data_IF_042836573015
#
_entry.id   IF_042836573015
#
_cell.length_a   1.000
_cell.length_b   1.000
_cell.length_c   1.000
_cell.angle_alpha   90.00
_cell.angle_beta   90.00
_cell.angle_gamma   90.00
#
_symmetry.space_group_name_H-M   'P 1'
#
loop_
_entity.id
_entity.type
_entity.pdbx_description
1 polymer ?
#
# COMPACT_ATOMS: atom_id res chain seq x y z
N UNK A 1 -38.32 -9.12 8.81
CA UNK A 1 -37.74 -9.72 7.71
C UNK A 1 -36.19 -9.82 8.39
N UNK A 2 -35.80 -11.02 8.45
CA UNK A 2 -34.32 -10.98 8.87
C UNK A 2 -33.51 -9.89 7.95
N UNK A 3 -32.83 -8.82 8.58
CA UNK A 3 -31.93 -8.16 7.60
C UNK A 3 -30.40 -8.92 7.72
N UNK A 4 -29.80 -9.14 6.36
CA UNK A 4 -28.61 -9.98 6.59
C UNK A 4 -28.09 -9.19 7.28
N UNK A 5 -26.60 -9.75 7.58
CA UNK A 5 -25.12 -8.81 8.50
C UNK A 5 -24.78 -8.68 7.65
N UNK A 6 -24.24 -7.33 7.70
CA UNK A 6 -23.44 -6.47 6.76
C UNK A 6 -22.43 -6.95 6.49
N UNK A 7 -21.98 -7.14 4.80
CA UNK A 7 -20.50 -8.08 4.45
C UNK A 7 -19.27 -7.00 4.95
N UNK A 8 -18.35 -7.95 5.66
CA UNK A 8 -17.24 -7.30 5.95
C UNK A 8 -16.07 -7.38 4.35
N UNK A 9 -15.69 -6.38 4.49
CA UNK A 9 -14.58 -6.19 3.53
C UNK A 9 -13.09 -5.12 3.96
N UNK A 10 -12.23 -6.29 3.49
CA UNK A 10 -11.11 -5.91 4.29
C UNK A 10 -10.16 -5.78 3.34
N UNK A 11 -9.91 -3.75 4.27
CA UNK A 11 -8.82 -2.79 2.93
C UNK A 11 -7.28 -2.89 3.87
N UNK A 12 -6.01 -3.66 2.90
CA UNK A 12 -5.17 -3.81 3.33
C UNK A 12 -4.19 -2.69 3.00
N UNK A 13 -3.44 -1.37 3.85
CA UNK A 13 -3.00 -0.45 2.71
C UNK A 13 -1.57 -0.55 3.30
N UNK A 14 -0.50 -1.02 1.78
CA UNK A 14 0.44 -1.53 1.38
C UNK A 14 1.59 -0.18 1.42
N UNK A 15 2.63 -0.16 1.69
CA UNK A 15 3.19 1.22 1.35
C UNK A 15 4.93 1.44 1.99
N UNK A 16 6.06 2.09 1.40
CA UNK A 16 6.92 2.05 1.96
C UNK A 16 7.04 3.16 2.92
N UNK A 17 7.77 3.47 3.96
CA UNK A 17 7.79 4.47 4.72
C UNK A 17 7.78 5.90 4.80
N UNK A 18 8.64 6.04 3.24
CA UNK A 18 8.51 7.51 2.64
C UNK A 18 6.87 7.61 2.47
N UNK A 19 6.19 7.14 2.96
CA UNK A 19 4.55 7.70 2.01
C UNK A 19 4.01 7.59 3.45
N UNK A 20 4.16 7.72 5.10
CA UNK A 20 3.31 7.42 6.12
C UNK A 20 2.57 8.76 6.28
N UNK A 21 3.10 9.97 5.83
CA UNK A 21 1.52 10.91 6.30
C UNK A 21 0.59 10.40 4.85
N UNK A 22 0.62 10.07 3.87
CA UNK A 22 -0.08 9.96 2.75
C UNK A 22 -0.91 8.37 2.85
N UNK A 23 -0.36 7.43 3.95
CA UNK A 23 -0.97 6.01 4.13
C UNK A 23 -1.95 6.53 5.18
N UNK A 24 -1.80 7.76 6.39
CA UNK A 24 -2.83 7.86 7.36
C UNK A 24 -3.93 8.64 7.13
N UNK A 25 -3.59 9.33 5.63
CA UNK A 25 -4.96 10.14 5.14
C UNK A 25 -6.02 9.29 4.02
N UNK A 26 -5.49 8.26 4.07
CA UNK A 26 -6.10 7.02 2.88
C UNK A 26 -6.67 6.16 4.10
N UNK A 27 -6.09 5.76 5.19
CA UNK A 27 -7.10 5.29 6.44
C UNK A 27 -7.81 6.30 6.95
N UNK A 28 -7.77 7.55 7.61
CA UNK A 28 -8.88 8.54 7.99
C UNK A 28 -9.85 8.44 6.30
N UNK A 29 -9.16 8.73 5.01
CA UNK A 29 -10.76 8.37 4.31
C UNK A 29 -11.70 7.45 4.62
N UNK A 30 -10.91 6.67 4.05
CA UNK A 30 -11.50 5.30 4.02
C UNK A 30 -12.43 4.88 5.37
N UNK A 31 -11.93 5.25 6.37
CA UNK A 31 -12.92 4.75 7.58
C UNK A 31 -13.70 6.13 7.72
N UNK A 32 -13.64 7.22 7.60
CA UNK A 32 -14.61 8.81 7.84
C UNK A 32 -15.36 8.98 6.60
N UNK A 33 -14.72 8.60 5.45
CA UNK A 33 -15.59 9.58 4.04
C UNK A 33 -16.32 8.32 3.80
N UNK A 34 -15.79 7.13 3.82
CA UNK A 34 -15.74 6.38 2.85
C UNK A 34 -17.11 5.49 3.04
N UNK A 35 -16.86 4.87 4.68
CA UNK A 35 -17.88 4.45 5.59
C UNK A 35 -19.37 4.82 6.05
N UNK A 36 -19.27 6.75 5.77
CA UNK A 36 -20.39 7.17 5.87
C UNK A 36 -21.14 7.32 4.75
N UNK A 37 -20.70 7.06 3.56
CA UNK A 37 -21.22 7.35 2.22
C UNK A 37 -22.95 6.41 2.26
N UNK A 38 -23.89 6.79 2.05
CA UNK A 38 -25.02 5.89 1.96
C UNK A 38 -25.18 4.42 1.18
N UNK A 39 -24.45 4.14 -0.20
CA UNK A 39 -23.96 3.64 -1.07
C UNK A 39 -23.30 2.51 -0.39
N UNK A 40 -22.99 2.88 1.16
CA UNK A 40 -21.87 1.41 1.55
C UNK A 40 -22.66 1.60 3.67
N UNK A 41 -23.65 2.07 3.61
CA UNK A 41 -23.66 1.67 4.74
C UNK A 41 -24.69 0.55 5.31
N UNK A 42 -25.25 0.15 4.16
CA UNK A 42 -26.02 -1.15 4.26
C UNK A 42 -25.57 -1.96 2.65
N UNK A 43 -25.02 -3.09 2.48
CA UNK A 43 -24.64 -4.34 3.86
C UNK A 43 -23.61 -3.91 4.08
N UNK A 44 -22.51 -3.33 3.80
CA UNK A 44 -21.17 -3.38 3.83
C UNK A 44 -20.39 -3.08 5.02
N UNK A 45 -19.40 -3.40 5.97
CA UNK A 45 -18.49 -2.93 6.96
C UNK A 45 -17.29 -2.98 6.23
N UNK A 46 -16.44 -1.84 6.32
CA UNK A 46 -15.28 -1.77 6.00
C UNK A 46 -14.00 -1.81 7.37
N UNK A 47 -13.02 -2.91 7.29
CA UNK A 47 -12.08 -3.41 7.84
C UNK A 47 -10.55 -2.57 7.49
N UNK A 48 -9.67 -1.61 7.82
CA UNK A 48 -8.65 -1.26 7.20
C UNK A 48 -8.01 -1.74 8.13
N UNK A 49 -6.64 -2.07 7.25
CA UNK A 49 -5.70 -2.66 8.56
C UNK A 49 -3.64 -2.24 7.70
N UNK A 50 -2.79 -2.21 8.23
CA UNK A 50 -1.61 -1.64 7.88
C UNK A 50 -0.51 -2.46 8.56
N UNK A 51 0.60 -2.43 8.24
CA UNK A 51 1.63 -3.19 8.67
C UNK A 51 1.91 -2.71 9.82
N UNK A 52 2.46 -1.46 10.19
CA UNK A 52 2.61 -0.29 11.42
C UNK A 52 1.22 -0.05 12.41
N UNK A 53 0.47 -0.53 12.49
CA UNK A 53 -0.75 -0.46 12.84
C UNK A 53 -0.38 -0.55 14.63
N UNK A 54 -0.81 0.43 14.87
CA UNK A 54 0.11 1.11 16.81
C UNK A 54 -1.56 0.16 17.33
N UNK A 55 -2.22 -0.43 16.97
CA UNK A 55 -3.23 -0.77 18.26
C UNK A 55 -3.41 -2.73 17.59
N UNK A 56 -2.84 -2.72 16.06
CA UNK A 56 -2.36 -4.12 16.08
C UNK A 56 -2.02 -4.90 17.17
N UNK A 57 -2.60 -6.01 17.58
CA UNK A 57 -1.97 -7.08 18.62
C UNK A 57 -1.24 -7.83 18.54
N UNK A 58 -0.79 -7.83 16.95
CA UNK A 58 0.56 -8.72 16.56
C UNK A 58 1.72 -7.92 17.25
N UNK A 59 2.94 -8.54 18.09
CA UNK A 59 3.84 -8.69 18.52
C UNK A 59 4.88 -8.82 17.51
N UNK A 60 5.63 -7.71 17.50
CA UNK A 60 6.81 -7.81 16.36
C UNK A 60 8.09 -9.05 17.23
N UNK A 61 8.13 -10.51 16.57
CA UNK A 61 8.86 -11.34 17.00
C UNK A 61 10.22 -10.59 16.56
N UNK A 62 11.10 -10.47 18.15
CA UNK A 62 12.49 -10.01 17.95
C UNK A 62 13.41 -10.97 16.76
N UNK A 63 12.95 -12.63 16.85
CA UNK A 63 14.13 -13.41 16.37
C UNK A 63 13.54 -13.47 14.49
N UNK A 64 12.65 -12.64 14.19
CA UNK A 64 12.30 -12.91 12.64
C UNK A 64 12.75 -11.20 12.34
N UNK A 65 13.17 -11.73 10.40
CA UNK A 65 13.48 -10.12 10.21
C UNK A 65 12.07 -9.57 10.07
N UNK A 66 11.98 -8.28 9.79
CA UNK A 66 10.64 -8.03 9.26
C UNK A 66 9.70 -8.17 8.48
N UNK A 67 10.59 -9.14 7.03
CA UNK A 67 9.71 -9.46 6.54
C UNK A 67 9.42 -10.97 6.42
N UNK A 68 9.49 -11.53 7.65
CA UNK A 68 9.41 -13.03 8.06
C UNK A 68 8.15 -13.01 9.04
N UNK A 69 7.61 -11.68 9.18
CA UNK A 69 6.40 -11.58 10.31
C UNK A 69 5.06 -12.31 9.25
N UNK A 70 5.00 -13.61 9.44
CA UNK A 70 3.70 -14.28 8.46
C UNK A 70 2.59 -14.03 8.93
N UNK A 71 2.40 -12.94 9.83
CA UNK A 71 1.38 -12.24 10.03
C UNK A 71 1.14 -11.31 8.94
N UNK A 72 1.96 -10.18 8.83
CA UNK A 72 1.89 -9.52 7.35
C UNK A 72 1.21 -10.32 6.46
N UNK A 73 1.51 -11.05 6.08
CA UNK A 73 1.40 -11.92 4.66
C UNK A 73 -0.49 -12.57 5.02
N UNK A 74 -0.45 -13.48 6.18
CA UNK A 74 -1.77 -13.31 6.63
C UNK A 74 -2.81 -12.34 6.18
N UNK A 75 -2.14 -11.04 6.78
CA UNK A 75 -2.91 -10.00 6.94
C UNK A 75 -3.08 -9.34 5.28
N UNK A 76 -2.11 -9.22 4.70
CA UNK A 76 -2.37 -8.95 3.00
C UNK A 76 -3.32 -9.84 1.99
N UNK A 77 -3.14 -11.54 2.87
CA UNK A 77 -3.53 -12.48 2.16
C UNK A 77 -5.22 -12.36 2.66
N UNK A 78 -5.74 -11.78 3.42
CA UNK A 78 -7.18 -11.98 4.19
C UNK A 78 -7.95 -10.65 3.25
N UNK A 79 -6.89 -9.79 2.53
CA UNK A 79 -7.61 -8.40 2.10
C UNK A 79 -8.48 -8.95 0.73
N UNK A 80 -10.03 -8.19 0.71
CA UNK A 80 -10.25 -8.33 -0.46
C UNK A 80 -9.76 -6.93 -1.45
N UNK A 81 -9.25 -6.20 -1.14
CA UNK A 81 -8.86 -4.74 -1.53
C UNK A 81 -7.77 -4.48 -1.18
N UNK A 82 -6.12 -4.32 -1.97
CA UNK A 82 -5.06 -3.76 -1.25
C UNK A 82 -5.28 -2.44 -2.01
N UNK A 83 -4.48 -1.48 -1.24
CA UNK A 83 -4.36 -0.12 -1.70
C UNK A 83 -2.81 -0.04 -1.73
N UNK A 84 -2.35 0.40 -2.57
CA UNK A 84 -0.65 0.33 -2.68
C UNK A 84 -0.53 2.27 -2.98
N UNK A 85 0.36 2.63 -2.11
CA UNK A 85 0.50 3.98 -1.71
C UNK A 85 2.36 3.81 -2.24
N UNK A 86 2.91 4.65 -3.44
CA UNK A 86 4.70 4.41 -4.09
C UNK A 86 4.48 5.96 -4.08
N UNK A 87 6.37 6.06 -3.69
CA UNK A 87 6.78 7.70 -4.43
C UNK A 87 8.02 7.37 -4.46
N UNK A 88 9.09 7.32 -3.76
CA UNK A 88 10.65 7.79 -4.06
C UNK A 88 11.24 6.66 -3.83
N UNK A 89 10.75 5.43 -3.15
CA UNK A 89 10.99 3.76 -2.27
C UNK A 89 10.60 2.87 -2.85
N UNK A 90 11.13 2.35 -3.10
CA UNK A 90 10.14 0.70 -3.48
C UNK A 90 10.53 0.49 -2.17
N UNK A 91 11.48 0.36 -1.36
CA UNK A 91 11.61 -0.38 0.02
C UNK A 91 12.60 -2.09 -0.36
N UNK A 92 12.44 -2.70 0.51
CA UNK A 92 13.91 -3.68 0.65
C UNK A 92 13.57 -4.94 0.27
N UNK A 93 14.15 -5.40 -0.68
CA UNK A 93 14.07 -6.64 -1.50
C UNK A 93 13.92 -7.54 -0.54
N UNK A 94 12.91 -8.50 -1.01
CA UNK A 94 12.30 -9.76 -0.43
C UNK A 94 13.54 -11.01 -1.44
N UNK A 95 14.07 -11.38 -0.52
CA UNK A 95 15.03 -12.74 -1.14
C UNK A 95 14.20 -14.04 -0.53
N UNK A 96 15.16 -14.84 -1.94
CA UNK A 96 14.77 -16.67 -1.27
C UNK A 96 15.35 -16.50 -0.26
N UNK A 97 14.55 -17.35 0.93
CA UNK A 97 14.95 -17.89 2.45
C UNK A 97 16.02 -19.05 1.77
N UNK A 98 15.97 -19.84 0.77
CA UNK A 98 17.14 -20.88 0.50
C UNK A 98 18.09 -20.52 0.00
N UNK A 99 18.33 -18.81 -1.07
CA UNK A 99 19.02 -18.71 -1.47
C UNK A 99 19.33 -17.23 -1.38
N UNK A 100 19.51 -16.40 -0.53
CA UNK A 100 19.55 -14.77 -0.14
C UNK A 100 20.00 -14.06 -1.80
N UNK A 101 21.10 -14.89 -2.65
CA UNK A 101 21.79 -14.14 -3.50
C UNK A 101 20.52 -13.76 -4.75
N UNK A 102 18.93 -14.64 -4.57
CA UNK A 102 18.17 -14.43 -5.27
C UNK A 102 16.82 -13.48 -5.17
N UNK A 103 16.92 -12.70 -5.75
CA UNK A 103 16.18 -11.30 -5.61
C UNK A 103 14.62 -12.16 -6.26
N UNK A 104 13.68 -12.15 -5.37
CA UNK A 104 11.98 -12.78 -5.38
C UNK A 104 11.71 -11.41 -6.06
N UNK A 105 11.59 -10.44 -5.11
CA UNK A 105 10.73 -9.06 -5.65
C UNK A 105 11.46 -8.05 -5.29
N UNK A 106 11.79 -7.01 -5.99
CA UNK A 106 12.00 -5.66 -5.42
C UNK A 106 11.86 -5.12 -3.86
N UNK A 107 10.85 -5.10 -3.46
CA UNK A 107 10.01 -5.03 -2.10
C UNK A 107 8.69 -5.88 -1.29
N UNK A 108 8.77 -5.72 -0.17
CA UNK A 108 7.55 -6.36 0.14
C UNK A 108 6.08 -5.76 -0.54
N UNK A 109 6.40 -4.49 -0.65
CA UNK A 109 5.07 -3.84 -1.46
C UNK A 109 4.70 -4.40 -2.82
N UNK A 110 6.07 -4.37 -3.29
CA UNK A 110 5.70 -5.05 -5.01
C UNK A 110 5.33 -6.91 -4.65
N UNK A 111 5.26 -7.90 -4.11
CA UNK A 111 5.09 -8.65 -3.23
C UNK A 111 3.72 -8.79 -3.56
N UNK A 112 3.11 -7.89 -2.40
CA UNK A 112 1.93 -7.97 -1.79
C UNK A 112 1.20 -7.71 -3.22
N UNK A 113 1.39 -6.45 -4.13
CA UNK A 113 0.30 -6.17 -4.75
C UNK A 113 0.60 -7.74 -5.87
N UNK A 114 1.66 -7.76 -6.42
CA UNK A 114 1.31 -9.21 -7.25
C UNK A 114 1.04 -10.57 -6.88
N UNK A 115 1.02 -10.39 -6.04
CA UNK A 115 0.16 -12.01 -5.34
C UNK A 115 -1.25 -11.57 -4.84
N UNK A 116 -1.46 -10.28 -4.64
CA UNK A 116 -3.18 -10.19 -4.69
C UNK A 116 -3.19 -10.21 -6.02
N UNK A 117 -2.81 -9.02 -7.14
CA UNK A 117 -3.19 -9.33 -8.71
C UNK A 117 -3.37 -10.85 -9.21
N UNK A 118 -2.43 -12.15 -8.65
CA UNK A 118 -2.75 -13.58 -9.34
C UNK A 118 -3.41 -14.29 -8.59
N UNK A 119 -4.05 -13.59 -6.91
CA UNK A 119 -5.10 -14.08 -6.47
C UNK A 119 -6.53 -13.33 -7.37
N UNK A 120 -6.86 -12.43 -8.13
CA UNK A 120 -7.51 -12.04 -8.64
C UNK A 120 -8.47 -10.96 -7.96
N UNK A 121 -7.57 -10.18 -6.77
CA UNK A 121 -7.86 -9.38 -5.77
C UNK A 121 -7.88 -8.14 -6.34
N UNK A 122 -8.88 -7.21 -5.94
CA UNK A 122 -8.85 -5.51 -6.26
C UNK A 122 -7.88 -5.04 -6.11
N UNK A 123 -6.64 -4.56 -6.82
CA UNK A 123 -5.65 -3.92 -6.55
C UNK A 123 -5.65 -1.95 -7.08
N UNK A 124 -5.31 -1.30 -5.99
CA UNK A 124 -5.45 -0.32 -6.32
C UNK A 124 -4.53 0.68 -5.88
N UNK A 125 -3.08 1.05 -7.06
CA UNK A 125 -1.97 1.27 -6.95
C UNK A 125 -1.79 2.93 -7.37
N UNK A 126 -1.76 3.70 -6.11
CA UNK A 126 -1.09 4.96 -6.29
C UNK A 126 0.27 5.60 -6.10
N UNK A 127 0.49 6.46 -7.07
CA UNK A 127 2.07 7.23 -7.08
C UNK A 127 1.86 8.13 -6.86
N UNK A 128 2.81 8.84 -5.44
CA UNK A 128 2.74 10.44 -5.02
C UNK A 128 3.27 10.86 -6.10
N UNK A 129 2.84 12.25 -6.93
CA UNK A 129 3.13 13.41 -8.03
C UNK A 129 4.74 14.19 -6.39
N UNK A 130 5.61 14.49 -7.29
CA UNK A 130 6.67 15.79 -6.93
C UNK A 130 7.88 15.08 -6.78
N UNK A 131 8.71 15.57 -6.49
CA UNK A 131 10.04 14.82 -6.24
C UNK A 131 10.20 15.22 -5.00
N UNK A 132 10.84 14.10 -4.06
CA UNK A 132 11.35 13.92 -2.82
C UNK A 132 12.63 14.64 -2.94
N UNK A 133 13.66 15.66 -2.32
CA UNK A 133 14.51 16.24 -2.15
C UNK A 133 15.45 15.48 -1.62
N UNK A 134 17.08 15.42 -2.44
CA UNK A 134 18.25 14.33 -2.12
C UNK A 134 18.36 15.04 -1.07
N UNK A 135 19.14 14.19 -0.74
CA UNK A 135 20.04 14.41 1.13
C UNK A 135 21.34 14.75 0.63
N UNK A 136 21.69 15.50 1.55
CA UNK A 136 22.81 16.13 1.49
C UNK A 136 24.24 15.05 1.10
N UNK A 137 24.25 14.14 2.11
CA UNK A 137 25.43 13.07 1.68
C UNK A 137 25.19 12.70 0.50
N UNK A 138 26.09 12.23 -0.42
CA UNK A 138 26.81 11.57 -1.69
C UNK A 138 26.02 9.92 -1.97
N UNK A 139 26.68 9.60 -0.67
CA UNK A 139 26.76 8.20 -1.06
C UNK A 139 24.80 7.90 -0.45
N UNK A 140 24.29 8.69 0.48
CA UNK A 140 22.96 8.22 0.42
C UNK A 140 22.07 8.80 -0.73
N UNK A 141 22.90 9.91 -2.00
CA UNK A 141 21.96 10.40 -2.92
C UNK A 141 22.24 9.27 -4.02
N UNK A 142 22.89 7.71 -3.59
CA UNK A 142 23.38 7.03 -4.72
C UNK A 142 22.14 5.90 -4.39
N UNK A 143 21.56 5.58 -3.31
CA UNK A 143 20.56 5.10 -2.66
C UNK A 143 19.36 5.35 -3.12
N UNK A 144 18.97 6.50 -2.55
CA UNK A 144 17.59 7.53 -3.48
C UNK A 144 17.39 7.44 -4.78
N UNK A 145 18.23 7.30 -5.37
CA UNK A 145 18.35 7.69 -7.40
C UNK A 145 17.82 5.98 -7.61
N UNK A 146 18.72 5.07 -7.05
CA UNK A 146 18.40 3.61 -7.52
C UNK A 146 16.88 3.45 -7.03
N UNK A 147 16.31 3.74 -5.73
CA UNK A 147 15.27 3.21 -4.86
C UNK A 147 14.25 4.18 -6.24
N UNK A 148 13.97 5.41 -6.39
CA UNK A 148 13.67 6.29 -7.44
C UNK A 148 13.28 5.31 -8.72
N UNK A 149 14.54 5.11 -9.27
CA UNK A 149 14.70 4.07 -10.62
C UNK A 149 13.76 2.76 -10.68
N UNK A 150 13.60 2.47 -9.27
CA UNK A 150 12.66 0.54 -9.34
C UNK A 150 11.38 0.90 -9.32
N UNK A 151 10.99 2.40 -8.31
CA UNK A 151 9.46 2.90 -8.53
C UNK A 151 9.04 3.21 -10.00
N UNK A 152 9.98 3.78 -10.51
CA UNK A 152 9.49 4.33 -11.85
C UNK A 152 9.59 2.86 -12.95
N UNK A 153 10.16 1.94 -12.66
CA UNK A 153 10.33 0.43 -13.57
C UNK A 153 9.08 0.10 -13.09
N UNK A 154 8.58 -0.38 -11.78
CA UNK A 154 8.04 -1.00 -11.43
C UNK A 154 6.46 -0.17 -11.76
N UNK A 155 6.38 1.29 -11.85
CA UNK A 155 5.07 1.51 -12.83
C UNK A 155 4.94 1.23 -13.88
N UNK A 156 6.21 1.66 -15.04
CA UNK A 156 6.23 1.02 -16.07
C UNK A 156 5.23 -0.13 -16.54
N UNK A 157 6.33 -1.13 -15.65
CA UNK A 157 5.77 -2.44 -15.79
C UNK A 157 4.26 -2.44 -15.39
N UNK A 158 3.57 -2.07 -14.64
CA UNK A 158 2.44 -2.05 -14.53
C UNK A 158 1.41 -1.16 -15.69
N UNK A 159 1.98 -0.64 -16.21
CA UNK A 159 1.25 0.20 -17.31
C UNK A 159 1.33 -0.86 -18.11
N UNK A 160 2.36 -1.37 -18.89
CA UNK A 160 2.92 -2.58 -20.07
C UNK A 160 1.80 -3.42 -19.97
N UNK A 161 1.80 -3.92 -18.58
CA UNK A 161 0.85 -5.14 -18.62
C UNK A 161 -1.19 -4.73 -18.19
N UNK A 162 -1.25 -3.31 -19.07
CA UNK A 162 -2.45 -3.14 -19.00
C UNK A 162 -3.20 -2.83 -17.61
N UNK A 163 -2.37 -2.44 -16.38
CA UNK A 163 -2.75 -1.93 -15.39
C UNK A 163 -3.08 -0.73 -14.78
N UNK A 164 -4.25 -0.73 -14.30
CA UNK A 164 -4.64 1.29 -14.16
C UNK A 164 -3.54 1.21 -12.61
N UNK A 165 -3.01 2.66 -12.92
CA UNK A 165 -2.04 3.21 -12.11
C UNK A 165 -2.70 4.60 -11.61
N UNK A 166 -2.75 5.36 -10.54
CA UNK A 166 -3.13 6.49 -10.35
C UNK A 166 -1.98 7.25 -9.50
N UNK A 167 -2.61 8.99 -9.99
CA UNK A 167 -1.37 9.82 -9.50
C UNK A 167 -1.75 10.69 -8.12
N UNK A 168 -1.27 10.61 -7.59
CA UNK A 168 -1.43 11.66 -6.63
C UNK A 168 -1.05 12.74 -5.82
N UNK A 169 -1.37 13.67 -5.50
CA UNK A 169 -0.62 15.07 -5.21
C UNK A 169 -1.23 15.26 -3.78
N UNK A 170 0.03 15.87 -3.05
CA UNK A 170 -0.36 16.56 -1.79
C UNK A 170 -0.08 18.12 -2.22
N UNK A 171 -1.25 18.42 -2.33
CA UNK A 171 -1.80 20.13 -2.57
C UNK A 171 -2.59 20.45 -1.09
N UNK A 172 -1.46 20.83 -0.62
CA UNK A 172 -2.11 21.79 0.63
C UNK A 172 -3.00 20.47 1.91
N UNK A 173 -2.55 21.15 2.87
CA UNK A 173 -3.11 20.92 4.19
C UNK A 173 -4.72 19.92 4.24
N UNK A 174 -5.35 19.96 3.05
CA UNK A 174 -7.05 19.50 3.12
C UNK A 174 -7.22 18.45 2.78
N UNK A 175 -7.85 17.36 3.57
CA UNK A 175 -8.60 16.18 2.67
C UNK A 175 -9.15 16.03 1.56
N UNK A 176 -9.52 17.07 1.27
CA UNK A 176 -10.46 17.24 0.00
C UNK A 176 -9.62 17.10 -1.48
N UNK A 177 -8.27 17.13 -1.77
CA UNK A 177 -7.45 17.18 -2.75
C UNK A 177 -7.59 15.58 -2.57
N UNK A 178 -7.55 14.76 -1.74
CA UNK A 178 -8.10 13.40 -2.08
C UNK A 178 -8.95 12.38 -2.32
N UNK A 179 -9.93 13.36 -1.72
CA UNK A 179 -11.62 13.41 -2.25
C UNK A 179 -11.66 13.59 -4.02
N UNK A 180 -11.50 14.00 -4.39
CA UNK A 180 -11.39 14.46 -5.77
C UNK A 180 -11.42 13.38 -6.79
N UNK A 181 -9.75 12.59 -6.45
CA UNK A 181 -9.68 11.35 -6.69
C UNK A 181 -10.13 9.83 -6.59
N UNK A 182 -10.61 9.60 -5.29
CA UNK A 182 -11.34 8.67 -5.07
C UNK A 182 -13.27 8.60 -5.50
N UNK A 183 -12.96 9.87 -5.93
CA UNK A 183 -14.76 10.35 -6.23
C UNK A 183 -14.74 9.77 -7.97
N UNK A 184 -13.77 9.34 -8.30
CA UNK A 184 -14.20 8.67 -10.09
C UNK A 184 -14.32 7.85 -10.21
N UNK A 185 -14.75 6.91 -9.51
CA UNK A 185 -15.05 5.44 -9.36
C UNK A 185 -16.36 4.97 -9.55
#
# INVERSE_FOLDING_TARGET
>A
MSELPPKLVRIFISSPSDVAEERKVAVELIEQEFAKREAFREPLKLDVFRYDDPHSDTPFLADRSAQRSVDQRLQSADAEIIVAILWARMGTPVRDPTDPAIVLYQSGTEQEIEEALRAGREVLVYFRRGERSLPDKDDDVAEVLEQRRKVRAFRERLVQHGRGVNDIGMSGTSSSGWLSIWISF
#
